data_IF_218647259316
#
_entry.id   IF_218647259316
#
_cell.length_a   1.000
_cell.length_b   1.000
_cell.length_c   1.000
_cell.angle_alpha   90.00
_cell.angle_beta   90.00
_cell.angle_gamma   90.00
#
_symmetry.space_group_name_H-M   'P 1'
#
loop_
_entity.id
_entity.type
_entity.pdbx_description
1 polymer ?
#
# COMPACT_ATOMS: atom_id res chain seq x y z
N UNK A 1 13.78 3.87 -10.12
CA UNK A 1 12.84 3.98 -10.17
C UNK A 1 12.36 3.50 -8.59
N UNK A 2 11.11 4.45 -8.00
CA UNK A 2 10.67 3.82 -6.48
C UNK A 2 9.59 2.51 -7.19
N UNK A 3 9.38 1.26 -7.21
CA UNK A 3 8.57 0.20 -7.71
C UNK A 3 6.85 0.12 -6.57
N UNK A 4 5.78 0.48 -7.28
CA UNK A 4 4.89 0.25 -6.43
C UNK A 4 3.89 -0.67 -6.53
N UNK A 5 3.09 -1.29 -6.06
CA UNK A 5 2.12 -1.91 -6.70
C UNK A 5 1.39 -2.36 -5.38
N UNK A 6 -0.07 -2.91 -5.46
CA UNK A 6 -0.89 -3.83 -4.85
C UNK A 6 -1.61 -5.14 -5.34
N UNK A 7 -1.93 -5.92 -4.24
CA UNK A 7 -2.64 -7.49 -4.97
C UNK A 7 -3.50 -7.34 -3.59
N UNK A 8 -4.26 -8.40 -3.83
CA UNK A 8 -5.63 -8.70 -2.94
C UNK A 8 -4.91 -10.36 -3.10
N UNK A 9 -5.31 -10.90 -1.69
CA UNK A 9 -4.72 -12.30 -1.96
C UNK A 9 -6.36 -12.93 -1.13
N UNK A 10 -6.88 -13.43 -1.72
CA UNK A 10 -8.43 -14.13 -1.13
C UNK A 10 -7.80 -15.56 -0.23
N UNK A 11 -8.56 -16.12 0.75
CA UNK A 11 -8.07 -17.12 1.28
C UNK A 11 -8.29 -18.60 0.49
N UNK A 12 -8.77 -18.57 -0.97
CA UNK A 12 -10.04 -19.87 -1.61
C UNK A 12 -9.01 -19.26 -2.85
N UNK A 13 -8.56 -18.52 -3.21
CA UNK A 13 -7.77 -18.63 -4.45
C UNK A 13 -6.41 -18.88 -4.66
N UNK A 14 -5.34 -19.59 -5.71
CA UNK A 14 -4.44 -19.71 -5.51
C UNK A 14 -3.19 -18.42 -6.15
N UNK A 15 -3.91 -17.80 -6.74
CA UNK A 15 -3.54 -16.49 -7.13
C UNK A 15 -3.72 -15.11 -6.59
N UNK A 16 -2.60 -14.46 -6.13
CA UNK A 16 -3.32 -13.00 -6.63
C UNK A 16 -3.94 -12.24 -7.16
N UNK A 17 -4.48 -11.21 -7.00
CA UNK A 17 -5.44 -10.20 -7.49
C UNK A 17 -4.43 -9.01 -7.60
N UNK A 18 -4.11 -8.47 -9.08
CA UNK A 18 -3.10 -7.12 -9.41
C UNK A 18 -4.50 -5.77 -9.05
N UNK A 19 -3.77 -5.00 -8.19
CA UNK A 19 -4.99 -3.67 -8.00
C UNK A 19 -4.12 -2.58 -8.28
N UNK A 20 -3.14 -3.23 -9.12
CA UNK A 20 -2.30 -1.92 -10.31
C UNK A 20 -0.85 -1.91 -9.30
N UNK A 21 -0.15 -1.37 -10.09
CA UNK A 21 1.17 -0.73 -10.33
C UNK A 21 1.58 0.53 -10.56
N UNK A 22 2.65 0.72 -10.40
CA UNK A 22 3.25 1.94 -10.63
C UNK A 22 4.76 2.63 -10.34
N UNK A 23 5.44 3.32 -11.39
CA UNK A 23 6.96 3.61 -10.91
C UNK A 23 6.99 5.07 -10.69
N UNK A 24 7.62 5.28 -9.41
CA UNK A 24 7.35 6.63 -9.01
C UNK A 24 9.01 6.69 -9.06
N UNK A 25 9.11 8.70 -9.32
CA UNK A 25 10.27 8.73 -9.58
C UNK A 25 11.24 9.51 -8.60
N UNK A 26 10.33 9.44 -6.94
CA UNK A 26 11.03 10.03 -6.00
C UNK A 26 9.79 9.00 -4.74
N UNK A 27 10.07 9.14 -3.38
CA UNK A 27 9.89 8.39 -2.06
C UNK A 27 8.23 9.29 -2.00
N UNK A 28 8.48 10.65 -2.56
CA UNK A 28 6.76 11.23 -2.31
C UNK A 28 5.71 11.00 -3.20
N UNK A 29 6.34 10.91 -4.40
CA UNK A 29 5.51 10.27 -5.43
C UNK A 29 5.24 9.08 -4.75
N UNK A 30 5.51 8.23 -4.46
CA UNK A 30 5.57 6.32 -4.02
C UNK A 30 4.70 7.01 -3.15
N UNK A 31 4.96 7.51 -2.14
CA UNK A 31 4.07 7.10 -0.82
C UNK A 31 2.81 8.63 -1.31
N UNK A 32 2.87 8.96 -2.21
CA UNK A 32 1.56 9.61 -2.46
C UNK A 32 0.60 8.97 -3.51
N UNK A 33 1.39 7.79 -4.49
CA UNK A 33 0.52 6.29 -5.29
C UNK A 33 -0.26 5.13 -3.81
N UNK A 34 0.63 5.11 -2.64
CA UNK A 34 0.12 4.04 -2.07
C UNK A 34 -1.11 5.36 -1.26
N UNK A 35 -1.31 6.42 -0.91
CA UNK A 35 -2.34 7.10 -0.32
C UNK A 35 -3.63 7.16 -1.21
N UNK A 36 -3.27 6.89 -2.66
CA UNK A 36 -4.34 7.27 -3.90
C UNK A 36 -4.60 5.22 -3.78
N UNK A 37 -3.97 4.47 -3.55
CA UNK A 37 -4.35 3.07 -3.52
C UNK A 37 -4.97 3.01 -2.19
N UNK A 38 -4.37 3.13 -1.38
CA UNK A 38 -5.53 2.90 -0.10
C UNK A 38 -7.13 3.44 0.18
N UNK A 39 -7.55 4.87 -0.60
CA UNK A 39 -7.95 5.32 -0.99
C UNK A 39 -9.04 4.28 -1.68
N UNK A 40 -8.67 3.99 -2.70
CA UNK A 40 -9.44 3.05 -3.85
C UNK A 40 -10.29 2.08 -3.17
N UNK A 41 -8.86 1.70 -2.23
CA UNK A 41 -9.22 -0.01 -1.93
C UNK A 41 -10.32 0.40 -0.98
N UNK A 42 -10.35 1.42 0.43
CA UNK A 42 -11.18 1.53 1.35
C UNK A 42 -12.75 2.18 0.66
N UNK A 43 -12.50 2.43 -0.37
CA UNK A 43 -14.15 2.79 -1.13
C UNK A 43 -15.05 1.85 -1.59
N UNK A 44 -14.09 0.54 -1.48
CA UNK A 44 -14.83 -0.60 -2.09
C UNK A 44 -14.98 -1.39 -0.70
N UNK A 45 -14.50 -1.16 0.78
CA UNK A 45 -14.71 -2.43 1.97
C UNK A 45 -16.06 -1.55 2.41
N UNK A 46 -16.75 -2.86 2.80
CA UNK A 46 -17.71 -2.54 3.89
C UNK A 46 -17.03 -1.54 4.82
N UNK A 47 -17.77 -0.78 5.94
CA UNK A 47 -17.34 0.18 6.39
C UNK A 47 -16.37 -0.43 7.75
N UNK A 48 -16.37 -1.77 8.23
CA UNK A 48 -15.74 -2.02 9.59
C UNK A 48 -14.70 -2.23 8.65
N UNK A 49 -14.44 -2.75 7.56
CA UNK A 49 -13.01 -3.08 7.20
C UNK A 49 -12.34 -1.92 6.37
N UNK A 50 -12.87 -0.84 5.48
CA UNK A 50 -12.65 0.43 5.41
C UNK A 50 -11.96 1.28 6.60
N UNK A 51 -12.23 0.68 8.00
CA UNK A 51 -12.19 1.90 8.67
C UNK A 51 -10.55 2.32 9.43
N UNK A 52 -9.51 0.95 8.89
CA UNK A 52 -8.23 0.90 9.33
C UNK A 52 -7.63 1.55 8.16
N UNK A 53 -7.62 1.49 7.12
CA UNK A 53 -7.29 2.67 5.66
C UNK A 53 -7.32 3.74 5.85
N UNK A 54 -8.78 3.92 6.10
CA UNK A 54 -9.44 5.52 6.08
C UNK A 54 -8.49 5.73 7.86
N UNK A 55 -8.29 5.13 8.45
CA UNK A 55 -7.51 5.69 9.71
C UNK A 55 -6.12 5.91 9.13
N UNK A 56 -5.25 4.71 8.66
CA UNK A 56 -3.68 5.74 7.95
C UNK A 56 -3.52 6.44 7.23
N UNK A 57 -4.73 6.95 6.23
CA UNK A 57 -4.86 7.66 5.23
C UNK A 57 -5.07 9.25 6.16
N UNK A 58 -5.42 9.64 6.84
CA UNK A 58 -5.23 10.32 8.44
C UNK A 58 -4.30 10.31 8.74
N UNK A 59 -3.30 9.41 9.15
CA UNK A 59 -2.16 9.58 10.02
C UNK A 59 -1.08 9.53 9.54
N UNK A 60 -0.83 11.45 9.56
CA UNK A 60 0.56 12.01 9.35
C UNK A 60 1.94 11.55 9.95
N UNK A 61 1.89 10.93 11.06
CA UNK A 61 2.94 10.32 11.68
C UNK A 61 3.26 9.11 11.04
N UNK A 62 2.35 8.31 10.39
CA UNK A 62 2.51 7.32 10.00
C UNK A 62 2.71 7.28 8.37
N UNK A 63 2.76 8.32 7.63
CA UNK A 63 3.12 8.52 6.20
C UNK A 63 4.72 9.18 7.00
N UNK A 64 5.06 9.77 7.36
CA UNK A 64 6.09 10.18 7.81
C UNK A 64 7.10 9.26 7.85
N UNK A 65 6.81 8.35 8.92
CA UNK A 65 7.52 7.11 9.09
C UNK A 65 7.69 6.49 7.64
N UNK A 66 6.94 5.91 7.02
CA UNK A 66 6.55 5.59 5.65
C UNK A 66 7.96 6.19 4.18
N UNK A 67 7.18 7.65 4.34
CA UNK A 67 8.61 8.23 4.23
C UNK A 67 10.17 8.15 4.03
N UNK A 68 10.27 8.27 5.84
CA UNK A 68 11.33 8.10 5.69
C UNK A 68 11.77 6.44 5.76
N UNK A 69 11.48 5.62 5.61
CA UNK A 69 11.74 4.12 5.04
C UNK A 69 12.53 3.95 3.80
N UNK A 70 11.33 4.52 2.68
CA UNK A 70 11.43 4.82 1.27
C UNK A 70 12.56 5.88 1.21
N UNK A 71 13.45 6.74 1.94
CA UNK A 71 14.43 7.95 1.13
C UNK A 71 15.46 6.81 2.17
N UNK A 72 15.89 6.19 3.21
CA UNK A 72 16.83 5.41 3.40
C UNK A 72 16.59 3.98 3.37
N UNK A 73 16.20 3.82 1.76
CA UNK A 73 15.99 2.59 0.53
C UNK A 73 15.84 1.54 1.57
N UNK A 74 14.26 1.29 2.07
CA UNK A 74 13.84 0.67 3.04
C UNK A 74 12.31 0.31 2.65
N UNK A 75 11.56 -0.55 1.90
CA UNK A 75 10.33 -0.93 1.45
C UNK A 75 9.69 -0.50 2.58
N UNK A 76 8.37 0.11 2.31
CA UNK A 76 7.57 0.28 2.93
C UNK A 76 5.65 -0.81 2.81
N UNK A 77 5.29 -1.87 3.30
CA UNK A 77 3.91 -2.35 3.08
C UNK A 77 2.88 -1.44 4.01
N UNK A 78 1.99 -1.26 3.05
CA UNK A 78 0.57 -1.43 4.14
C UNK A 78 -0.24 -2.59 4.16
N UNK A 79 -0.71 -3.25 4.75
CA UNK A 79 -2.03 -4.56 4.58
C UNK A 79 -3.00 -3.56 5.26
N UNK A 80 -4.06 -4.18 4.49
CA UNK A 80 -5.34 -4.63 4.78
C UNK A 80 -6.57 -5.35 4.73
N UNK A 81 -7.25 -5.58 5.72
CA UNK A 81 -8.19 -7.26 5.73
C UNK A 81 -9.36 -7.11 5.70
N UNK A 82 -9.97 -7.58 4.73
CA UNK A 82 -11.08 -8.28 4.76
C UNK A 82 -11.89 -9.38 5.47
N UNK A 83 -13.13 -10.29 5.46
CA UNK A 83 -13.03 -11.61 6.01
C UNK A 83 -12.41 -12.45 5.43
N UNK A 84 -11.96 -12.46 4.08
CA UNK A 84 -11.33 -13.33 3.47
C UNK A 84 -9.86 -12.98 2.87
N UNK A 85 -10.21 -11.82 2.58
CA UNK A 85 -8.48 -11.04 1.80
C UNK A 85 -7.92 -10.23 2.27
N UNK A 86 -6.88 -10.36 2.53
CA UNK A 86 -5.30 -9.41 2.57
C UNK A 86 -5.47 -8.48 1.36
N UNK A 87 -5.54 -7.30 1.60
CA UNK A 87 -5.08 -6.00 0.57
C UNK A 87 -3.60 -5.90 0.84
N UNK A 88 -2.77 -6.12 0.36
CA UNK A 88 -1.07 -5.78 0.19
C UNK A 88 -0.71 -4.80 -0.63
N UNK A 89 -0.27 -3.26 -0.26
CA UNK A 89 0.18 -2.28 -0.87
C UNK A 89 1.77 -2.09 -0.93
N UNK A 90 2.85 -1.92 -1.55
CA UNK A 90 3.81 -2.10 -1.10
C UNK A 90 4.31 -0.85 -2.15
N UNK A 91 5.22 -0.31 -1.83
CA UNK A 91 6.58 0.80 -2.50
C UNK A 91 7.87 0.63 -1.78
N UNK A 92 8.64 0.18 -3.52
CA UNK A 92 10.11 -0.87 -3.01
C UNK A 92 11.07 0.71 -3.24
N UNK A 93 12.16 1.28 -2.36
CA UNK A 93 13.19 2.00 -3.42
C UNK A 93 14.12 1.44 -3.96
N UNK A 94 14.25 1.98 -5.01
CA UNK A 94 15.44 1.84 -6.11
C UNK A 94 16.84 0.67 -5.09
N UNK A 95 17.38 -0.24 -5.29
CA UNK A 95 17.80 -1.08 -4.45
C UNK A 95 17.94 -2.12 -2.99
N UNK A 96 16.46 -1.37 -3.03
CA UNK A 96 16.18 -2.65 -2.23
C UNK A 96 15.47 -3.81 -2.81
N UNK A 97 16.34 -4.96 -1.90
CA UNK A 97 16.09 -6.11 -2.54
C UNK A 97 14.33 -6.66 -2.60
N UNK A 98 13.60 -7.20 -2.97
CA UNK A 98 12.66 -7.76 -2.98
C UNK A 98 12.38 -9.41 -2.35
#
# INVERSE_FOLDING_TARGET
>A
SYRCWAAAYTLHETSSIPLGAHEAPSPRLALRWLRERTRNVTDQLDMAYAQPGRYWLRDETEHERALTYLTTGTAYQLTLHDENTRYVLVAYPPGATS
#
